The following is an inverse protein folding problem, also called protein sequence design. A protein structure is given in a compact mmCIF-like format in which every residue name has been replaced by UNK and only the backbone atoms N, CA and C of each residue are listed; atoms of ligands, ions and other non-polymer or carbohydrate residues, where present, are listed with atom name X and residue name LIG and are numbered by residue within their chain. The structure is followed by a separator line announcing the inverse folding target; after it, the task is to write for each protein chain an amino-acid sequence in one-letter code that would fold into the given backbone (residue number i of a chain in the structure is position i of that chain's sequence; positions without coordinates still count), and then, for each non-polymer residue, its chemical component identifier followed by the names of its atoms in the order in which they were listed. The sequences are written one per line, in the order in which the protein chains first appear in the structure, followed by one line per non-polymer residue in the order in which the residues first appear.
data_IF_466764483592
#
_entry.id   IF_466764483592
#
_cell.length_a   1.000
_cell.length_b   1.000
_cell.length_c   1.000
_cell.angle_alpha   90.00
_cell.angle_beta   90.00
_cell.angle_gamma   90.00
#
_symmetry.space_group_name_H-M   'P 1'
#
loop_
_entity.id
_entity.type
_entity.pdbx_description
1 polymer ?
#
# COMPACT_ATOMS: atom_id res chain seq x y z
N UNK A 1 28.85 -33.41 16.07
CA UNK A 1 28.91 -33.14 15.09
C UNK A 1 27.96 -32.00 14.67
N UNK A 2 28.33 -30.28 15.59
CA UNK A 2 27.18 -29.47 16.16
C UNK A 2 27.20 -28.40 14.41
N UNK A 3 26.07 -28.82 13.75
CA UNK A 3 25.57 -28.02 12.48
C UNK A 3 25.94 -26.84 13.14
N UNK A 4 27.30 -25.74 12.50
CA UNK A 4 27.51 -24.31 12.32
C UNK A 4 26.01 -23.78 11.73
N UNK A 5 25.50 -22.72 12.67
CA UNK A 5 24.30 -22.37 12.82
C UNK A 5 25.17 -20.90 11.26
N UNK A 6 24.07 -20.72 10.44
CA UNK A 6 23.98 -20.06 9.47
C UNK A 6 24.60 -18.55 9.70
N UNK A 7 25.84 -18.17 9.25
CA UNK A 7 26.11 -16.42 10.32
C UNK A 7 25.63 -15.67 8.68
N UNK A 8 25.39 -14.75 9.02
CA UNK A 8 24.87 -13.78 8.27
C UNK A 8 26.19 -12.99 6.93
N UNK A 9 26.21 -13.71 6.00
CA UNK A 9 26.71 -12.61 4.84
C UNK A 9 26.46 -11.89 4.39
N UNK A 10 26.92 -11.26 4.19
CA UNK A 10 26.93 -9.02 3.71
C UNK A 10 25.63 -9.31 2.01
N UNK A 11 26.05 -10.23 1.30
CA UNK A 11 25.74 -10.61 0.35
C UNK A 11 25.40 -12.28 0.05
N UNK A 12 24.13 -12.38 0.28
CA UNK A 12 23.81 -13.89 0.47
C UNK A 12 22.50 -14.18 -1.08
N UNK A 13 22.51 -15.32 -1.30
CA UNK A 13 21.44 -15.63 -2.22
C UNK A 13 20.40 -16.56 -1.18
N UNK A 14 18.93 -16.02 -1.78
CA UNK A 14 17.81 -16.67 -1.31
C UNK A 14 16.87 -17.29 -2.45
N UNK A 15 16.65 -18.68 -2.77
CA UNK A 15 15.72 -19.24 -4.09
C UNK A 15 14.65 -18.92 -3.53
N UNK A 16 13.93 -19.07 -5.09
CA UNK A 16 12.03 -18.68 -4.55
C UNK A 16 11.75 -19.94 -4.66
N UNK A 17 10.46 -20.35 -4.00
CA UNK A 17 10.15 -21.32 -3.79
C UNK A 17 9.40 -21.55 -5.49
N UNK A 18 9.81 -22.77 -6.03
CA UNK A 18 8.70 -23.15 -7.43
C UNK A 18 9.53 -24.78 -7.70
N UNK A 19 8.33 -25.14 -8.06
CA UNK A 19 8.82 -26.86 -8.80
C UNK A 19 9.39 -26.72 -10.26
N UNK A 20 9.81 -28.32 -10.40
CA UNK A 20 11.09 -28.88 -10.93
C UNK A 20 11.15 -29.19 -12.24
N UNK A 21 10.32 -27.76 -12.94
CA UNK A 21 10.37 -27.54 -14.27
C UNK A 21 10.66 -25.78 -14.72
N UNK A 22 11.20 -25.40 -14.23
CA UNK A 22 11.24 -23.86 -14.76
C UNK A 22 13.27 -23.50 -13.69
N UNK A 23 13.73 -22.60 -14.81
CA UNK A 23 15.11 -21.98 -14.67
C UNK A 23 14.37 -21.33 -12.98
N UNK A 24 15.07 -21.84 -11.60
CA UNK A 24 14.57 -21.20 -10.70
C UNK A 24 15.18 -19.58 -10.16
N UNK A 25 14.68 -19.25 -10.09
CA UNK A 25 14.79 -17.42 -10.17
C UNK A 25 14.52 -17.36 -8.28
N UNK A 26 15.40 -16.52 -7.72
CA UNK A 26 15.40 -16.08 -6.42
C UNK A 26 16.10 -14.62 -5.88
N UNK A 27 16.44 -14.23 -5.35
CA UNK A 27 17.21 -12.65 -4.63
C UNK A 27 18.48 -12.85 -4.10
N UNK A 28 18.99 -11.96 -4.44
CA UNK A 28 20.28 -11.36 -3.15
C UNK A 28 19.51 -10.81 -2.26
N UNK A 29 19.97 -10.83 -1.21
CA UNK A 29 20.02 -10.19 0.40
C UNK A 29 21.13 -9.31 0.45
N UNK A 30 21.44 -8.31 0.71
CA UNK A 30 21.94 -7.15 1.05
C UNK A 30 22.43 -6.76 2.26
N UNK A 31 22.59 -6.83 3.56
CA UNK A 31 22.57 -6.48 4.87
C UNK A 31 23.84 -5.18 4.43
N UNK A 32 22.81 -4.00 5.04
CA UNK A 32 23.44 -2.83 4.75
C UNK A 32 23.34 -2.18 6.48
N UNK A 33 24.50 -0.99 6.57
CA UNK A 33 24.55 -0.03 7.67
C UNK A 33 24.48 1.15 7.29
N UNK A 34 23.14 1.67 7.06
CA UNK A 34 22.96 3.58 6.63
C UNK A 34 23.05 4.66 7.80
N UNK A 35 24.46 5.12 7.41
CA UNK A 35 24.95 6.76 7.77
C UNK A 35 24.00 7.95 7.22
N UNK A 36 22.79 7.84 7.71
CA UNK A 36 21.67 9.28 6.80
C UNK A 36 22.50 10.64 7.35
N UNK A 37 22.18 11.74 6.65
CA UNK A 37 23.03 13.20 7.28
C UNK A 37 24.00 13.24 7.25
N UNK A 38 24.81 12.72 6.04
CA UNK A 38 26.58 12.95 5.77
C UNK A 38 26.44 13.94 4.98
N UNK A 39 27.68 14.64 4.89
CA UNK A 39 28.05 15.39 4.00
C UNK A 39 28.45 14.54 2.48
N UNK A 40 28.00 15.31 1.79
CA UNK A 40 27.83 15.14 0.11
C UNK A 40 29.79 14.74 0.14
N UNK A 41 30.44 15.18 0.52
CA UNK A 41 31.66 14.26 0.14
C UNK A 41 31.97 13.17 0.85
N UNK A 42 30.95 12.26 1.73
CA UNK A 42 31.15 11.41 2.38
C UNK A 42 30.27 10.57 1.77
N UNK A 43 29.15 10.90 1.21
CA UNK A 43 28.27 10.04 0.35
C UNK A 43 28.78 8.92 -0.41
N UNK A 44 28.75 7.63 -0.10
CA UNK A 44 29.58 6.53 -0.52
C UNK A 44 29.35 4.95 0.18
N UNK A 45 29.69 4.39 -0.28
CA UNK A 45 29.97 3.01 0.43
C UNK A 45 31.56 3.14 1.40
N UNK A 46 31.08 3.18 2.56
CA UNK A 46 32.01 3.62 3.33
C UNK A 46 33.30 2.56 4.01
N UNK A 47 32.10 1.25 3.74
CA UNK A 47 33.23 -0.27 4.31
C UNK A 47 32.45 -1.68 3.52
N UNK A 48 32.96 -2.32 4.02
CA UNK A 48 32.44 -3.80 3.10
C UNK A 48 32.91 -5.06 4.09
N UNK A 49 32.48 -5.59 4.77
CA UNK A 49 32.92 -6.90 5.46
C UNK A 49 32.10 -7.95 5.46
N UNK A 50 32.77 -9.05 5.89
CA UNK A 50 31.63 -10.44 5.18
C UNK A 50 30.28 -10.65 6.27
N UNK A 51 30.03 -9.46 6.74
CA UNK A 51 28.54 -9.91 7.48
C UNK A 51 27.42 -8.68 6.82
N UNK A 52 28.47 -7.51 6.89
CA UNK A 52 27.63 -5.85 6.62
C UNK A 52 28.06 -5.51 5.04
N UNK A 53 27.51 -4.16 4.56
CA UNK A 53 27.78 -3.42 3.61
C UNK A 53 27.24 -1.90 4.33
N UNK A 54 28.88 -1.24 4.86
CA UNK A 54 28.42 0.42 5.58
C UNK A 54 28.40 1.07 4.25
N UNK A 55 27.52 2.18 4.39
CA UNK A 55 27.27 3.47 3.52
C UNK A 55 26.48 4.41 4.33
N UNK A 56 27.21 5.65 3.71
CA UNK A 56 26.25 7.43 4.07
C UNK A 56 25.98 7.69 2.45
N UNK A 57 24.80 8.07 2.92
CA UNK A 57 23.74 9.04 1.83
C UNK A 57 23.38 10.42 2.86
N UNK A 58 23.61 11.42 1.98
CA UNK A 58 23.53 12.63 2.43
C UNK A 58 21.79 13.17 2.94
N UNK A 59 21.15 12.44 2.43
CA UNK A 59 19.83 12.63 2.54
C UNK A 59 19.33 12.24 3.91
N UNK A 60 18.13 13.39 4.37
CA UNK A 60 18.11 13.36 5.74
C UNK A 60 17.36 11.84 5.98
N UNK A 61 16.94 11.20 7.30
CA UNK A 61 16.32 10.44 7.40
C UNK A 61 14.96 10.65 8.12
N UNK A 62 14.32 11.49 7.06
CA UNK A 62 12.61 12.04 6.59
C UNK A 62 12.22 11.52 5.71
N UNK A 63 10.91 11.54 5.63
CA UNK A 63 10.03 11.18 4.89
C UNK A 63 10.85 10.13 3.16
N UNK A 64 11.41 9.00 3.65
CA UNK A 64 11.66 7.96 3.20
C UNK A 64 13.02 8.57 2.40
N UNK A 65 13.66 9.46 2.31
CA UNK A 65 14.61 10.65 1.29
C UNK A 65 16.20 9.97 1.51
N UNK A 66 16.41 9.19 2.63
CA UNK A 66 17.67 8.22 2.99
C UNK A 66 17.37 6.83 2.45
N UNK A 67 16.31 6.43 2.22
CA UNK A 67 15.95 5.03 1.75
C UNK A 67 16.25 5.33 0.31
N UNK A 68 15.43 6.03 -0.49
CA UNK A 68 15.52 6.30 -1.67
C UNK A 68 17.11 6.78 -2.07
N UNK A 69 18.36 7.63 -1.64
CA UNK A 69 19.28 8.00 -1.70
C UNK A 69 19.89 6.42 -1.47
N UNK A 70 19.64 5.32 -0.71
CA UNK A 70 20.58 4.02 -0.32
C UNK A 70 20.09 3.50 -2.07
N UNK A 71 18.95 3.43 -2.72
CA UNK A 71 18.22 2.69 -3.78
C UNK A 71 19.86 3.31 -4.91
N UNK A 72 19.10 4.08 -5.04
CA UNK A 72 20.04 5.44 -5.75
C UNK A 72 21.43 4.97 -5.49
N UNK A 73 22.19 4.87 -4.18
CA UNK A 73 23.70 5.39 -4.17
C UNK A 73 24.19 3.29 -4.79
N UNK A 74 23.65 2.30 -4.52
CA UNK A 74 23.27 0.63 -4.48
C UNK A 74 23.40 0.75 -6.15
N UNK A 75 22.45 1.22 -6.70
CA UNK A 75 21.93 1.17 -8.63
C UNK A 75 22.95 2.35 -9.13
N UNK A 76 23.78 2.64 -8.56
CA UNK A 76 24.93 3.48 -9.18
C UNK A 76 25.94 2.47 -9.19
N UNK A 77 26.43 1.93 -7.91
CA UNK A 77 27.28 1.36 -7.44
C UNK A 77 27.84 -0.09 -8.44
N UNK A 78 26.36 -0.75 -8.34
CA UNK A 78 26.56 -1.92 -9.16
C UNK A 78 26.11 -1.77 -10.36
N UNK A 79 25.81 -0.85 -10.97
CA UNK A 79 25.09 -0.96 -12.20
C UNK A 79 24.16 -1.28 -12.69
N UNK A 80 22.80 -1.17 -11.98
CA UNK A 80 21.96 -1.95 -11.98
C UNK A 80 20.54 -0.64 -12.28
N UNK A 81 19.15 -1.06 -12.62
CA UNK A 81 18.48 -0.91 -12.67
C UNK A 81 18.17 -0.31 -11.26
N UNK A 82 17.30 0.69 -10.72
CA UNK A 82 17.05 1.18 -9.28
C UNK A 82 15.26 0.39 -9.07
N UNK A 83 14.62 -0.18 -10.33
CA UNK A 83 13.98 -0.87 -10.13
C UNK A 83 13.73 -2.33 -9.95
N UNK A 84 15.36 -2.92 -9.77
CA UNK A 84 15.52 -4.13 -9.52
C UNK A 84 15.85 -4.02 -7.66
N UNK A 85 16.67 -3.33 -7.30
CA UNK A 85 16.62 -2.95 -6.26
C UNK A 85 15.48 -2.82 -4.83
N UNK A 86 15.26 -3.26 -4.02
CA UNK A 86 14.07 -2.82 -2.86
C UNK A 86 14.78 -2.79 -1.66
N UNK A 87 14.20 -2.17 -0.85
CA UNK A 87 14.72 -2.20 0.54
C UNK A 87 13.34 -2.94 1.40
N UNK A 88 13.76 -3.90 2.03
CA UNK A 88 12.78 -4.70 2.45
C UNK A 88 12.70 -4.86 3.43
N UNK A 89 13.69 -4.37 4.17
CA UNK A 89 13.75 -4.52 6.12
C UNK A 89 14.71 -2.69 6.46
N UNK A 90 14.44 -2.35 7.26
CA UNK A 90 14.80 -1.45 7.94
C UNK A 90 14.55 -0.21 7.62
N UNK A 91 13.64 0.27 6.76
CA UNK A 91 13.28 1.32 6.12
C UNK A 91 13.36 2.54 7.14
N UNK A 92 12.90 2.05 8.70
CA UNK A 92 13.48 3.01 9.64
C UNK A 92 14.86 3.00 10.59
N UNK A 93 15.56 1.96 10.33
CA UNK A 93 16.49 1.96 10.93
C UNK A 93 17.28 1.89 10.00
N UNK A 94 18.88 1.93 11.07
CA UNK A 94 20.01 2.35 10.32
C UNK A 94 20.33 0.82 9.74
N UNK A 95 20.50 0.09 10.05
CA UNK A 95 20.35 -1.73 9.47
C UNK A 95 19.61 -2.10 8.59
N UNK A 96 19.56 -1.72 7.92
CA UNK A 96 18.46 -2.12 6.31
C UNK A 96 18.85 -3.52 5.59
N UNK A 97 18.15 -4.33 5.16
CA UNK A 97 18.41 -4.91 3.96
C UNK A 97 17.64 -4.98 2.60
N UNK A 98 18.65 -4.62 1.85
CA UNK A 98 18.18 -4.52 0.42
C UNK A 98 18.00 -5.99 0.06
N UNK A 99 17.29 -6.10 -1.58
CA UNK A 99 17.18 -7.24 -2.39
C UNK A 99 17.23 -7.32 -3.75
N UNK A 100 17.86 -7.47 -4.35
CA UNK A 100 18.17 -7.49 -5.35
C UNK A 100 17.23 -8.68 -6.29
N UNK A 101 16.64 -8.23 -6.96
CA UNK A 101 15.50 -9.61 -7.49
C UNK A 101 15.77 -10.06 -8.64
N UNK A 102 15.00 -11.29 -9.24
CA UNK A 102 15.17 -12.18 -10.68
C UNK A 102 16.84 -12.28 -10.96
N UNK A 103 17.26 -12.75 -9.79
CA UNK A 103 18.41 -13.55 -9.90
C UNK A 103 18.55 -15.49 -9.91
N UNK A 104 18.67 -15.72 -11.13
CA UNK A 104 19.08 -17.10 -11.31
C UNK A 104 19.75 -17.82 -10.37
N UNK A 105 19.02 -18.98 -10.22
CA UNK A 105 19.87 -19.70 -8.67
C UNK A 105 20.76 -20.17 -9.85
N UNK A 106 21.08 -20.82 -11.35
CA UNK A 106 22.29 -20.69 -11.68
C UNK A 106 23.06 -19.94 -11.66
N UNK A 107 24.38 -19.92 -11.72
CA UNK A 107 25.49 -19.16 -10.61
C UNK A 107 25.09 -17.49 -9.96
N UNK A 108 24.24 -18.20 -9.49
CA UNK A 108 23.75 -16.95 -8.06
C UNK A 108 25.03 -16.41 -7.19
N UNK A 109 25.96 -17.74 -6.72
CA UNK A 109 27.21 -17.54 -5.80
C UNK A 109 28.21 -16.65 -6.31
N UNK A 110 28.41 -16.98 -7.78
CA UNK A 110 29.54 -16.23 -8.51
C UNK A 110 28.90 -14.71 -8.70
N UNK A 111 27.23 -14.62 -9.14
CA UNK A 111 26.78 -13.71 -8.93
C UNK A 111 26.83 -12.65 -7.42
N UNK A 112 26.74 -12.91 -6.89
CA UNK A 112 27.08 -12.59 -5.14
C UNK A 112 28.26 -12.25 -4.87
N UNK A 113 29.25 -13.14 -5.36
CA UNK A 113 30.74 -12.77 -5.40
C UNK A 113 30.87 -11.24 -6.26
N UNK A 114 30.33 -11.26 -7.56
CA UNK A 114 30.65 -10.12 -8.34
C UNK A 114 30.18 -9.06 -7.60
N UNK A 115 28.73 -8.79 -6.78
CA UNK A 115 28.16 -8.07 -6.99
C UNK A 115 28.89 -7.26 -5.28
N UNK A 116 29.28 -8.57 -4.26
CA UNK A 116 30.11 -7.97 -3.29
C UNK A 116 31.43 -7.30 -3.87
N UNK A 117 32.33 -7.96 -4.68
CA UNK A 117 33.58 -7.16 -5.08
C UNK A 117 33.45 -5.54 -5.52
N UNK A 118 32.28 -5.70 -6.85
CA UNK A 118 31.62 -4.18 -7.14
C UNK A 118 31.90 -3.38 -5.35
N UNK A 119 31.02 -4.07 -4.67
CA UNK A 119 31.24 -2.90 -3.54
C UNK A 119 31.83 -2.83 -3.06
N UNK A 120 33.61 -3.58 -2.59
CA UNK A 120 33.95 -3.69 -2.25
C UNK A 120 35.25 -2.43 -2.80
N UNK A 121 35.00 -2.55 -4.04
CA UNK A 121 36.01 -1.70 -5.42
C UNK A 121 35.14 -0.05 -4.96
N UNK A 122 34.52 0.12 -4.81
CA UNK A 122 33.49 1.28 -4.02
C UNK A 122 33.97 2.12 -3.02
N UNK A 123 34.01 1.22 -2.11
CA UNK A 123 35.34 1.61 -0.76
C UNK A 123 36.41 1.98 -0.77
N UNK A 124 35.98 3.25 0.10
CA UNK A 124 37.63 4.06 0.11
C UNK A 124 38.46 3.25 0.88
N UNK A 125 38.49 1.70 1.41
CA UNK A 125 40.12 1.08 2.02
C UNK A 125 40.14 0.57 0.83
N UNK A 126 40.26 0.89 -0.67
CA UNK A 126 40.97 0.69 -1.77
C UNK A 126 41.38 1.92 -2.40
N UNK A 127 41.06 2.68 -2.30
CA UNK A 127 41.76 4.31 -2.58
C UNK A 127 42.74 4.77 -2.19
N UNK A 128 43.99 4.33 -2.37
CA UNK A 128 45.17 5.49 -1.17
C UNK A 128 45.37 6.38 -2.55
N UNK A 129 46.09 7.74 -1.95
CA UNK A 129 46.48 8.36 -3.07
C UNK A 129 47.87 8.30 -3.16
N UNK A 130 48.17 7.66 -2.76
CA UNK A 130 49.83 7.58 -2.31
C UNK A 130 50.56 6.36 -1.64
N UNK A 131 50.96 5.25 -2.62
CA UNK A 131 50.69 4.46 -1.71
C UNK A 131 51.64 3.56 -0.09
N UNK A 132 51.41 3.06 0.58
CA UNK A 132 51.66 1.67 1.42
C UNK A 132 50.61 1.49 2.21
N UNK A 133 50.97 0.30 2.49
CA UNK A 133 50.03 -0.67 3.51
C UNK A 133 49.48 -0.55 4.62
N UNK A 134 48.40 -1.41 4.82
CA UNK A 134 48.04 -1.78 6.00
C UNK A 134 48.47 -2.23 7.35
N UNK A 135 48.77 -1.81 8.36
CA UNK A 135 48.65 -2.18 9.69
C UNK A 135 48.89 -1.09 10.77
N UNK A 136 48.46 -1.65 11.77
CA UNK A 136 48.08 -0.72 13.44
C UNK A 136 47.02 0.45 13.28
N UNK A 137 45.72 0.01 13.77
CA UNK A 137 45.05 0.63 14.31
C UNK A 137 44.12 -0.44 15.30
N UNK A 138 44.48 -1.54 15.68
CA UNK A 138 44.23 -2.51 17.16
C UNK A 138 45.15 -1.93 18.11
N UNK A 139 44.24 -0.70 18.90
CA UNK A 139 44.98 -0.45 19.87
C UNK A 139 44.23 1.55 20.65
N UNK A 140 43.18 1.06 21.08
CA UNK A 140 42.82 2.58 22.07
C UNK A 140 41.20 2.57 22.90
N UNK A 141 41.28 1.47 23.49
CA UNK A 141 40.52 1.65 24.92
C UNK A 141 40.64 2.45 25.69
N UNK A 142 39.19 3.22 25.68
CA UNK A 142 38.50 3.91 27.02
C UNK A 142 37.17 4.62 27.08
N UNK A 143 36.30 3.64 28.05
CA UNK A 143 35.62 4.22 29.20
C UNK A 143 34.62 6.04 28.63
N UNK A 144 33.59 5.88 28.65
CA UNK A 144 32.80 6.62 29.44
C UNK A 144 31.63 6.48 29.69
N UNK A 145 30.96 6.49 30.83
CA UNK A 145 29.71 5.55 31.30
C UNK A 145 28.06 5.63 30.94
N UNK A 146 27.38 4.81 31.29
CA UNK A 146 25.88 3.86 31.31
C UNK A 146 25.20 5.46 31.48
N UNK A 147 24.29 6.01 30.87
CA UNK A 147 22.86 6.68 31.13
C UNK A 147 21.72 5.79 30.66
N UNK A 148 20.58 5.81 30.53
CA UNK A 148 19.23 4.82 30.83
C UNK A 148 18.41 4.27 29.68
N UNK A 149 18.82 3.12 29.58
CA UNK A 149 18.13 2.80 28.28
C UNK A 149 16.39 3.07 28.39
N UNK A 150 16.39 3.76 27.06
CA UNK A 150 14.77 4.64 26.72
C UNK A 150 14.16 3.49 26.42
N UNK A 151 13.14 2.47 26.83
CA UNK A 151 12.55 1.71 27.04
C UNK A 151 12.46 1.57 25.40
N UNK A 152 12.63 -0.10 24.29
CA UNK A 152 12.11 -0.58 23.98
C UNK A 152 10.57 -0.69 23.48
N UNK A 153 10.08 0.58 23.08
CA UNK A 153 8.27 0.17 22.86
C UNK A 153 8.60 -0.89 21.93
N UNK A 154 7.67 -2.36 22.53
CA UNK A 154 7.09 -2.77 21.53
C UNK A 154 6.59 -2.28 20.01
N UNK A 155 6.80 -3.63 19.52
CA UNK A 155 6.35 -3.02 18.17
C UNK A 155 4.58 -3.33 18.22
N UNK A 156 3.78 -2.24 17.59
CA UNK A 156 2.49 -2.28 18.33
C UNK A 156 1.56 -3.50 17.22
N UNK A 157 1.44 -4.07 17.90
CA UNK A 157 0.46 -5.63 17.88
C UNK A 157 -0.74 -4.89 17.36
N UNK A 158 -1.39 -5.26 16.00
CA UNK A 158 -2.69 -5.00 15.90
C UNK A 158 -3.12 -6.25 15.06
N UNK A 159 -4.28 -6.51 15.07
CA UNK A 159 -5.32 -7.39 14.83
C UNK A 159 -6.28 -7.73 14.11
N UNK A 160 -6.59 -8.01 12.70
CA UNK A 160 -7.71 -8.03 12.19
C UNK A 160 -9.02 -8.58 12.59
N UNK A 161 -10.30 -7.85 12.43
CA UNK A 161 -11.20 -8.67 13.08
C UNK A 161 -12.69 -8.25 11.81
N UNK A 162 -13.61 -9.01 12.17
CA UNK A 162 -14.79 -8.37 11.21
C UNK A 162 -15.22 -7.51 12.19
N UNK A 163 -15.67 -6.21 11.06
CA UNK A 163 -16.77 -4.95 11.87
C UNK A 163 -18.10 -5.36 12.04
N UNK A 164 -18.01 -4.68 13.19
CA UNK A 164 -19.48 -5.05 13.66
C UNK A 164 -20.28 -3.76 13.66
N UNK A 165 -21.57 -3.73 14.11
CA UNK A 165 -22.91 -2.20 14.30
C UNK A 165 -22.03 -1.45 15.25
N UNK A 166 -21.38 -1.95 16.43
CA UNK A 166 -20.68 -1.19 17.54
C UNK A 166 -19.63 -0.56 17.18
N UNK A 167 -19.00 -0.63 15.85
CA UNK A 167 -17.97 0.36 15.60
C UNK A 167 -18.31 1.09 14.31
N UNK A 168 -19.49 1.22 14.27
CA UNK A 168 -20.36 1.80 13.19
C UNK A 168 -19.74 3.48 13.31
N UNK A 169 -19.95 3.74 15.25
CA UNK A 169 -19.82 5.23 15.29
C UNK A 169 -18.05 5.64 14.87
N UNK A 170 -17.50 5.03 15.51
CA UNK A 170 -15.76 4.88 15.23
C UNK A 170 -15.50 5.28 13.58
N UNK A 171 -16.04 4.30 12.83
CA UNK A 171 -15.35 4.28 11.55
C UNK A 171 -15.83 5.12 11.09
N UNK A 172 -17.28 5.82 11.50
CA UNK A 172 -17.41 6.58 10.71
C UNK A 172 -16.50 8.31 10.93
N UNK A 173 -16.20 8.73 12.39
CA UNK A 173 -15.43 9.51 12.44
C UNK A 173 -14.01 9.29 11.50
N UNK A 174 -13.28 7.97 11.65
CA UNK A 174 -12.45 7.90 11.31
C UNK A 174 -12.61 7.98 9.51
N UNK A 175 -13.32 7.92 9.38
CA UNK A 175 -13.52 8.51 7.50
C UNK A 175 -14.08 9.65 7.56
N UNK A 176 -14.01 10.64 8.28
CA UNK A 176 -14.36 12.09 8.40
C UNK A 176 -13.00 12.62 8.63
N UNK A 177 -12.66 12.33 9.18
CA UNK A 177 -10.80 12.61 10.00
C UNK A 177 -9.84 11.91 8.82
N UNK A 178 -9.92 10.93 8.15
CA UNK A 178 -9.30 10.57 6.84
C UNK A 178 -9.36 11.09 5.36
N UNK A 179 -10.76 11.80 4.95
CA UNK A 179 -11.14 12.37 3.95
C UNK A 179 -11.52 13.87 4.59
N UNK A 180 -10.95 14.45 5.24
CA UNK A 180 -11.07 15.88 5.31
C UNK A 180 -10.24 16.63 4.38
N UNK A 181 -8.96 16.29 3.82
CA UNK A 181 -8.19 17.33 3.78
C UNK A 181 -8.26 16.42 2.23
N UNK A 182 -8.45 15.55 1.36
CA UNK A 182 -9.26 14.84 0.08
C UNK A 182 -10.10 16.10 -0.66
N UNK A 183 -9.12 16.50 -2.01
CA UNK A 183 -9.82 17.94 -2.71
C UNK A 183 -11.34 17.30 -3.32
N UNK A 184 -11.34 16.17 -3.86
CA UNK A 184 -13.08 15.52 -4.62
C UNK A 184 -13.43 16.05 -3.47
N UNK A 185 -12.95 15.43 -2.22
CA UNK A 185 -14.43 15.06 -1.21
C UNK A 185 -14.37 16.94 -0.40
N UNK A 186 -13.23 17.25 -0.41
CA UNK A 186 -13.72 18.85 -0.18
C UNK A 186 -14.82 19.70 -1.36
N UNK A 187 -14.41 19.49 -2.62
CA UNK A 187 -14.82 19.85 -3.23
C UNK A 187 -16.96 19.34 -3.80
N UNK A 188 -17.19 18.01 -2.95
CA UNK A 188 -18.55 17.94 -3.52
C UNK A 188 -19.61 18.79 -2.15
N UNK A 189 -18.44 18.81 -0.78
CA UNK A 189 -18.77 19.73 0.25
C UNK A 189 -19.35 21.21 0.11
N UNK A 190 -19.22 21.73 -1.47
CA UNK A 190 -19.66 22.94 -1.70
C UNK A 190 -20.82 22.90 -2.28
N UNK A 191 -21.42 21.56 -2.56
CA UNK A 191 -22.40 21.72 -3.57
C UNK A 191 -24.15 22.16 -2.55
N UNK A 192 -25.00 22.15 -2.81
CA UNK A 192 -26.08 22.71 -2.64
C UNK A 192 -26.75 21.48 -1.09
N UNK A 193 -26.17 20.63 -1.41
CA UNK A 193 -26.00 19.59 -0.10
C UNK A 193 -25.06 19.18 -0.29
N UNK A 194 -24.44 19.73 0.75
CA UNK A 194 -22.52 19.59 1.24
C UNK A 194 -22.76 17.86 1.68
N UNK A 195 -21.82 17.47 0.78
CA UNK A 195 -21.38 16.10 1.32
C UNK A 195 -20.37 16.11 2.39
N UNK A 196 -21.00 14.90 3.76
CA UNK A 196 -20.14 14.52 4.57
C UNK A 196 -20.20 13.12 4.94
N UNK A 197 -18.78 13.40 4.80
CA UNK A 197 -18.34 11.66 4.83
C UNK A 197 -18.76 10.78 5.90
N UNK A 198 -18.51 11.28 7.26
CA UNK A 198 -18.66 11.04 8.41
C UNK A 198 -20.26 10.37 8.94
N UNK A 199 -20.99 11.72 8.33
CA UNK A 199 -22.67 11.32 7.82
C UNK A 199 -22.88 10.40 6.93
N UNK A 200 -22.49 10.04 5.65
CA UNK A 200 -22.53 8.95 4.25
C UNK A 200 -22.19 7.99 5.14
N UNK A 201 -20.93 7.29 5.96
CA UNK A 201 -20.41 6.64 6.80
C UNK A 201 -21.57 6.08 7.70
N UNK A 202 -21.92 6.46 8.62
CA UNK A 202 -23.11 6.48 9.59
C UNK A 202 -24.26 5.68 8.83
N UNK A 203 -24.57 6.85 7.98
CA UNK A 203 -26.16 5.84 7.29
C UNK A 203 -25.61 4.59 6.09
N UNK A 204 -24.45 4.30 5.52
CA UNK A 204 -24.28 3.47 4.92
C UNK A 204 -23.73 1.96 5.12
N UNK A 205 -22.77 2.36 6.09
CA UNK A 205 -21.80 1.31 6.96
C UNK A 205 -23.17 0.23 7.28
N UNK A 206 -24.29 0.29 7.99
CA UNK A 206 -24.88 -0.66 8.75
C UNK A 206 -25.53 -1.64 7.52
N UNK A 207 -26.01 -1.12 6.63
CA UNK A 207 -26.10 -1.74 5.13
C UNK A 207 -25.55 -2.85 4.90
N UNK A 208 -23.97 -2.22 4.40
CA UNK A 208 -23.46 -3.04 4.17
C UNK A 208 -22.95 -4.47 4.77
N UNK A 209 -23.03 -3.95 6.68
CA UNK A 209 -22.44 -5.24 7.23
C UNK A 209 -23.52 -6.36 7.17
N UNK A 210 -24.60 -6.05 6.63
CA UNK A 210 -25.92 -7.08 6.87
C UNK A 210 -26.01 -7.46 4.88
N UNK A 211 -25.10 -7.35 4.66
CA UNK A 211 -24.91 -7.80 2.96
C UNK A 211 -24.20 -9.26 2.58
N UNK A 212 -25.08 -10.26 2.27
CA UNK A 212 -24.15 -11.55 2.27
C UNK A 212 -23.20 -11.53 1.37
N UNK A 213 -23.61 -10.43 0.20
CA UNK A 213 -22.30 -10.48 -0.34
C UNK A 213 -20.78 -9.36 0.04
N UNK A 214 -21.20 -8.88 1.12
CA UNK A 214 -20.17 -7.82 1.68
C UNK A 214 -19.34 -8.85 2.89
N UNK A 215 -18.15 -8.21 2.87
CA UNK A 215 -17.17 -8.61 4.24
C UNK A 215 -16.35 -7.08 4.50
N UNK A 216 -16.90 -6.85 5.42
CA UNK A 216 -15.93 -5.10 6.42
C UNK A 216 -14.98 -5.92 7.52
N UNK A 217 -13.92 -5.67 6.95
CA UNK A 217 -12.83 -6.10 8.23
C UNK A 217 -12.50 -4.49 8.25
N UNK A 218 -11.92 -4.74 10.30
CA UNK A 218 -10.97 -3.76 10.52
C UNK A 218 -9.82 -4.24 11.26
N UNK A 219 -8.88 -3.09 11.52
CA UNK A 219 -7.58 -3.51 12.10
C UNK A 219 -7.89 -2.79 13.41
N UNK A 220 -7.79 -3.44 14.81
CA UNK A 220 -7.80 -2.79 15.69
C UNK A 220 -6.38 -2.61 16.55
N UNK A 221 -5.94 -1.97 16.90
CA UNK A 221 -4.83 -1.52 17.96
C UNK A 221 -4.99 -2.78 18.99
N UNK A 222 -4.04 -3.49 19.39
CA UNK A 222 -3.99 -4.37 20.49
C UNK A 222 -3.81 -4.09 21.94
N UNK A 223 -3.40 -2.37 21.94
CA UNK A 223 -2.95 -2.19 23.47
C UNK A 223 -4.43 -0.50 23.63
N UNK A 224 -4.21 0.25 22.70
CA UNK A 224 -5.92 0.77 23.07
C UNK A 224 -7.78 0.52 22.45
N UNK A 225 -7.10 -0.89 22.12
CA UNK A 225 -8.74 -1.04 21.30
C UNK A 225 -9.34 -0.53 20.43
N UNK A 226 -8.31 0.60 19.90
CA UNK A 226 -9.11 2.04 18.58
C UNK A 226 -9.05 1.12 17.49
N UNK A 227 -9.81 1.30 16.76
CA UNK A 227 -10.42 0.73 15.81
C UNK A 227 -9.40 1.81 14.23
N UNK A 228 -8.04 1.89 13.83
CA UNK A 228 -6.98 1.68 13.11
C UNK A 228 -7.65 1.70 11.50
N UNK A 229 -8.30 1.69 11.35
CA UNK A 229 -8.63 1.29 10.02
C UNK A 229 -9.97 0.27 9.46
N UNK A 230 -10.29 0.15 8.33
CA UNK A 230 -11.45 -0.63 7.79
C UNK A 230 -11.04 -0.97 6.40
N UNK A 231 -11.34 -1.90 5.78
CA UNK A 231 -11.70 -2.10 4.35
C UNK A 231 -13.22 -2.52 4.22
N UNK A 232 -13.44 -2.55 3.31
CA UNK A 232 -15.50 -3.15 3.01
C UNK A 232 -15.01 -3.76 1.86
N UNK A 233 -15.17 -5.44 1.49
CA UNK A 233 -15.11 -6.12 0.35
C UNK A 233 -16.52 -6.68 -0.37
N UNK A 234 -16.52 -6.39 -1.61
CA UNK A 234 -17.46 -7.06 -2.34
C UNK A 234 -17.13 -8.51 -3.03
N UNK A 235 -18.36 -8.98 -3.57
CA UNK A 235 -18.15 -10.13 -3.83
C UNK A 235 -18.91 -10.13 -4.74
N UNK A 236 -18.26 -10.99 -5.83
CA UNK A 236 -19.17 -11.27 -7.21
C UNK A 236 -19.24 -12.50 -7.48
N UNK A 237 -19.74 -13.35 -7.96
CA UNK A 237 -19.91 -15.57 -8.26
C UNK A 237 -19.54 -15.79 -7.32
N UNK A 238 -20.03 -16.24 -5.81
CA UNK A 238 -19.13 -16.79 -4.91
C UNK A 238 -19.95 -17.31 -3.98
N UNK A 239 -21.49 -18.50 -4.40
CA UNK A 239 -22.76 -19.23 -4.05
C UNK A 239 -22.76 -18.44 -2.27
N UNK A 240 -23.39 -18.94 -1.50
CA UNK A 240 -23.22 -19.12 -0.24
C UNK A 240 -22.20 -19.40 0.72
N UNK A 241 -22.25 -20.62 0.54
CA UNK A 241 -20.90 -21.86 0.75
C UNK A 241 -19.63 -21.33 0.67
N UNK A 242 -19.54 -20.57 -0.19
CA UNK A 242 -18.41 -20.16 -0.85
C UNK A 242 -17.75 -19.15 -0.06
N UNK A 243 -18.56 -18.20 0.23
CA UNK A 243 -18.19 -16.83 1.22
C UNK A 243 -17.66 -17.41 2.17
N UNK A 244 -16.48 -16.32 2.31
CA UNK A 244 -15.51 -16.46 3.23
C UNK A 244 -16.74 -16.42 5.02
N UNK A 245 -15.96 -17.19 5.61
CA UNK A 245 -16.60 -17.18 7.35
C UNK A 245 -15.46 -16.37 7.94
N UNK A 246 -15.83 -15.50 8.69
CA UNK A 246 -15.43 -14.42 9.75
C UNK A 246 -15.88 -14.75 11.06
N UNK A 247 -14.94 -14.74 11.95
CA UNK A 247 -15.63 -14.76 13.38
C UNK A 247 -16.17 -13.33 13.80
N UNK A 248 -17.66 -12.83 14.24
CA UNK A 248 -17.88 -11.74 14.38
C UNK A 248 -18.72 -11.34 13.43
N UNK A 249 -18.61 -11.84 12.24
CA UNK A 249 -19.36 -11.59 11.13
C UNK A 249 -21.05 -11.65 11.33
N UNK A 250 -21.58 -10.97 11.27
CA UNK A 250 -23.19 -11.22 11.37
C UNK A 250 -23.58 -11.68 9.59
N UNK A 251 -23.74 -13.74 9.47
CA UNK A 251 -24.06 -14.11 8.86
C UNK A 251 -24.97 -13.76 8.12
N UNK A 252 -25.83 -14.04 7.27
CA UNK A 252 -26.69 -13.76 6.36
C UNK A 252 -27.68 -14.93 6.81
N UNK A 253 -28.57 -14.66 7.05
CA UNK A 253 -29.87 -15.55 7.25
C UNK A 253 -29.58 -17.18 6.46
N UNK A 254 -29.64 -18.34 6.90
CA UNK A 254 -29.74 -19.82 5.86
C UNK A 254 -30.72 -19.75 4.81
N UNK A 255 -31.89 -18.93 5.06
CA UNK A 255 -32.64 -18.86 3.80
C UNK A 255 -32.87 -17.43 3.12
N UNK A 256 -32.10 -17.20 2.30
CA UNK A 256 -32.77 -15.30 1.53
C UNK A 256 -33.59 -16.06 0.67
N UNK A 257 -34.39 -15.03 0.93
CA UNK A 257 -35.54 -14.83 -0.28
C UNK A 257 -34.47 -14.74 -1.65
N UNK A 258 -34.99 -15.67 -2.94
CA UNK A 258 -34.31 -15.81 -3.85
C UNK A 258 -33.90 -14.46 -4.19
N UNK A 259 -32.91 -14.16 -5.14
CA UNK A 259 -32.52 -13.08 -5.94
C UNK A 259 -33.54 -12.11 -6.47
N UNK A 260 -33.64 -11.22 -6.23
CA UNK A 260 -33.87 -9.96 -7.17
C UNK A 260 -32.65 -9.61 -7.53
N UNK A 261 -32.22 -9.30 -8.66
CA UNK A 261 -30.90 -9.43 -9.44
C UNK A 261 -29.87 -8.43 -8.83
N UNK A 262 -29.35 -8.71 -8.33
CA UNK A 262 -28.34 -7.42 -7.57
C UNK A 262 -27.41 -7.21 -8.29
N UNK A 263 -28.01 -5.99 -8.90
CA UNK A 263 -26.85 -4.81 -9.21
C UNK A 263 -27.40 -4.16 -8.36
N UNK A 264 -26.60 -2.89 -8.01
CA UNK A 264 -26.90 -1.77 -7.23
C UNK A 264 -27.23 -1.93 -5.96
N UNK A 265 -25.98 -1.85 -5.05
CA UNK A 265 -26.29 -0.58 -3.70
C UNK A 265 -25.31 0.16 -3.93
N UNK A 266 -25.60 1.75 -4.89
CA UNK A 266 -25.15 2.96 -5.17
C UNK A 266 -26.13 3.80 -5.36
N UNK A 267 -27.28 3.95 -5.23
CA UNK A 267 -27.99 5.19 -5.47
C UNK A 267 -29.36 5.27 -4.71
N UNK A 268 -29.76 6.13 -4.00
CA UNK A 268 -30.78 6.25 -3.37
C UNK A 268 -31.15 6.72 -4.58
N UNK A 269 -31.89 6.70 -5.57
CA UNK A 269 -32.75 6.98 -6.29
C UNK A 269 -33.55 6.19 -6.91
N UNK A 270 -35.28 6.28 -6.69
CA UNK A 270 -36.24 5.64 -7.07
C UNK A 270 -36.39 5.17 -8.42
N UNK A 271 -35.77 3.95 -8.84
CA UNK A 271 -36.40 3.51 -9.96
C UNK A 271 -38.07 3.14 -10.60
N UNK A 272 -38.92 3.75 -10.49
CA UNK A 272 -40.11 3.87 -11.55
C UNK A 272 -40.23 3.15 -12.86
N UNK A 273 -40.69 2.50 -13.27
CA UNK A 273 -41.15 1.79 -13.99
C UNK A 273 -41.21 2.69 -15.26
N UNK A 274 -40.56 2.07 -16.54
CA UNK A 274 -41.04 2.86 -18.07
C UNK A 274 -42.46 3.64 -17.84
N UNK A 275 -42.56 4.46 -18.39
CA UNK A 275 -43.09 5.39 -19.16
C UNK A 275 -42.47 6.33 -19.88
N UNK A 276 -42.31 6.31 -21.34
CA UNK A 276 -41.32 7.12 -21.93
C UNK A 276 -40.95 8.72 -21.82
N UNK A 277 -40.42 9.39 -20.62
CA UNK A 277 -40.23 10.73 -20.67
C UNK A 277 -39.44 11.36 -21.31
N UNK A 278 -39.87 12.26 -21.61
CA UNK A 278 -38.96 13.10 -22.40
C UNK A 278 -37.78 13.21 -21.76
N UNK A 279 -36.49 13.39 -22.79
CA UNK A 279 -34.81 13.46 -22.40
C UNK A 279 -34.32 14.56 -21.20
N UNK A 280 -34.04 14.35 -19.80
CA UNK A 280 -34.25 15.21 -19.22
C UNK A 280 -33.32 16.52 -19.19
N UNK A 281 -33.64 17.68 -18.54
CA UNK A 281 -33.18 18.53 -19.15
C UNK A 281 -31.58 18.21 -18.87
N UNK A 282 -30.51 18.67 -19.18
CA UNK A 282 -29.07 18.73 -19.05
C UNK A 282 -28.71 19.62 -17.80
N UNK A 283 -28.58 18.24 -16.76
CA UNK A 283 -27.48 18.41 -15.14
C UNK A 283 -26.77 20.04 -15.06
N UNK A 284 -27.34 20.72 -14.05
CA UNK A 284 -26.61 22.27 -14.43
C UNK A 284 -25.79 22.33 -13.13
N UNK A 285 -26.10 21.70 -12.12
CA UNK A 285 -25.30 21.60 -10.49
C UNK A 285 -23.74 21.16 -10.92
N UNK A 286 -22.98 22.13 -11.06
CA UNK A 286 -21.24 21.39 -11.17
C UNK A 286 -21.43 20.21 -10.59
N UNK A 287 -21.39 19.86 -9.19
CA UNK A 287 -21.47 18.98 -8.29
C UNK A 287 -22.07 17.78 -9.02
N UNK A 288 -23.47 17.92 -9.16
CA UNK A 288 -23.66 16.56 -9.67
C UNK A 288 -23.89 16.24 -10.91
N UNK A 289 -23.12 16.77 -12.09
CA UNK A 289 -22.43 16.91 -12.69
C UNK A 289 -21.42 15.77 -12.93
N UNK A 290 -20.17 16.73 -11.60
CA UNK A 290 -19.06 15.87 -11.65
C UNK A 290 -19.25 14.25 -11.00
N UNK A 291 -20.43 14.08 -10.43
CA UNK A 291 -21.12 12.99 -9.98
C UNK A 291 -21.10 11.93 -11.08
N UNK A 292 -21.67 12.48 -12.16
CA UNK A 292 -22.73 11.99 -13.17
C UNK A 292 -21.88 11.45 -13.73
N UNK A 293 -20.94 12.42 -14.14
CA UNK A 293 -19.84 11.70 -14.55
C UNK A 293 -18.65 10.52 -14.18
N UNK A 294 -18.50 10.81 -12.79
CA UNK A 294 -17.85 9.67 -12.33
C UNK A 294 -18.39 8.61 -11.82
N UNK A 295 -19.58 8.52 -11.42
CA UNK A 295 -20.81 7.59 -11.51
C UNK A 295 -20.67 6.74 -13.17
N UNK A 296 -21.05 7.63 -14.20
CA UNK A 296 -20.95 6.95 -15.41
C UNK A 296 -19.54 6.30 -15.77
N UNK A 297 -18.44 6.70 -15.50
CA UNK A 297 -17.18 5.86 -15.66
C UNK A 297 -17.10 5.24 -14.88
N UNK A 298 -17.60 5.15 -13.82
CA UNK A 298 -17.46 3.62 -13.05
C UNK A 298 -17.97 2.51 -13.42
N UNK A 299 -19.64 2.93 -13.44
CA UNK A 299 -20.27 1.86 -14.49
C UNK A 299 -20.13 1.12 -15.69
N UNK A 300 -19.47 1.42 -16.37
CA UNK A 300 -19.06 1.79 -17.54
C UNK A 300 -18.19 0.57 -17.70
N UNK A 301 -16.71 0.86 -16.61
CA UNK A 301 -15.75 0.01 -15.95
C UNK A 301 -16.66 -1.54 -15.44
N UNK A 302 -17.22 -1.12 -14.36
CA UNK A 302 -17.91 -2.39 -13.88
C UNK A 302 -18.65 -3.52 -15.38
N UNK A 303 -18.87 -3.03 -15.81
CA UNK A 303 -19.70 -3.92 -17.29
C UNK A 303 -18.62 -4.59 -17.65
N UNK A 304 -17.29 -3.85 -18.02
CA UNK A 304 -16.78 -4.58 -18.79
C UNK A 304 -15.70 -5.05 -17.75
N UNK A 305 -15.48 -4.80 -16.66
CA UNK A 305 -14.64 -5.73 -16.06
C UNK A 305 -15.50 -7.31 -15.24
N UNK A 306 -16.66 -6.83 -15.28
CA UNK A 306 -17.45 -7.92 -14.36
C UNK A 306 -19.04 -8.08 -15.23
N UNK A 307 -18.57 -8.69 -16.30
CA UNK A 307 -19.72 -9.09 -17.17
C UNK A 307 -20.19 -10.67 -16.55
N UNK A 308 -21.61 -10.99 -16.59
CA UNK A 308 -22.18 -11.92 -16.24
C UNK A 308 -21.24 -13.14 -15.72
N UNK A 309 -21.40 -13.65 -14.98
CA UNK A 309 -21.01 -15.35 -14.57
C UNK A 309 -18.98 -14.56 -14.14
N UNK A 310 -18.52 -13.60 -13.79
CA UNK A 310 -17.08 -13.49 -13.43
C UNK A 310 -17.23 -13.65 -11.84
N UNK A 311 -16.19 -14.35 -11.33
CA UNK A 311 -15.97 -14.50 -9.77
C UNK A 311 -14.46 -13.11 -9.86
N UNK A 312 -14.81 -12.27 -8.80
CA UNK A 312 -14.14 -11.63 -8.27
C UNK A 312 -14.21 -11.14 -7.06
N UNK A 313 -13.49 -10.12 -6.37
CA UNK A 313 -13.64 -9.89 -4.82
C UNK A 313 -13.55 -7.83 -5.68
N UNK A 314 -14.02 -7.12 -5.21
CA UNK A 314 -13.12 -5.68 -5.40
C UNK A 314 -13.91 -4.85 -3.90
N UNK A 315 -12.73 -4.10 -3.67
CA UNK A 315 -12.92 -3.01 -2.51
C UNK A 315 -13.93 -1.91 -2.68
N UNK A 316 -14.81 -1.75 -1.94
CA UNK A 316 -15.88 -0.70 -2.07
C UNK A 316 -15.28 0.37 -1.31
N UNK A 317 -14.19 0.28 -0.09
CA UNK A 317 -14.24 1.43 0.36
C UNK A 317 -13.00 0.95 1.56
N UNK A 318 -11.95 2.17 1.93
CA UNK A 318 -10.69 1.40 2.38
C UNK A 318 -10.63 2.74 3.46
N UNK A 319 -10.50 2.84 4.37
CA UNK A 319 -10.01 4.09 5.37
C UNK A 319 -9.22 4.11 6.30
N UNK A 320 -7.72 4.56 6.45
CA UNK A 320 -6.77 4.61 7.71
C UNK A 320 -6.80 5.48 8.17
N UNK A 321 -7.10 5.41 9.57
CA UNK A 321 -7.25 6.63 10.36
C UNK A 321 -5.57 7.35 10.06
N UNK A 322 -5.84 8.80 10.48
CA UNK A 322 -4.91 9.94 10.04
C UNK A 322 -3.80 9.38 11.59
N UNK A 323 -4.37 9.27 12.41
CA UNK A 323 -3.35 8.79 13.68
C UNK A 323 -2.74 7.78 13.51
N UNK A 324 -3.02 6.73 12.60
CA UNK A 324 -2.56 5.52 12.57
C UNK A 324 -1.53 5.09 11.17
N UNK A 325 -1.80 5.76 10.01
CA UNK A 325 -1.19 5.64 8.93
C UNK A 325 0.40 5.42 8.83
N UNK A 326 0.95 4.86 7.89
CA UNK A 326 2.34 4.47 8.14
C UNK A 326 2.74 3.14 8.89
N UNK A 327 1.21 2.63 9.78
CA UNK A 327 1.62 1.43 10.77
C UNK A 327 1.49 0.06 9.99
N UNK A 328 1.23 -0.43 8.36
CA UNK A 328 1.10 -1.40 8.05
C UNK A 328 -0.58 -1.38 8.07
N UNK A 329 -1.37 -0.43 8.36
CA UNK A 329 -2.62 -0.83 8.73
C UNK A 329 -3.46 -1.17 7.04
N UNK A 330 -3.58 -0.25 5.90
CA UNK A 330 -3.68 -0.50 4.77
C UNK A 330 -3.09 -1.95 4.43
N UNK A 331 -2.13 -2.22 4.24
CA UNK A 331 -1.62 -3.26 3.85
C UNK A 331 -2.28 -4.68 4.86
N UNK A 332 -2.34 -4.44 5.78
CA UNK A 332 -2.96 -5.46 6.26
C UNK A 332 -4.53 -6.20 5.83
N UNK A 333 -5.53 -4.70 5.84
CA UNK A 333 -6.33 -4.84 5.08
C UNK A 333 -6.52 -5.29 3.82
N UNK A 334 -5.44 -5.13 2.75
CA UNK A 334 -5.45 -5.11 1.68
C UNK A 334 -4.77 -7.15 1.40
N UNK A 335 -4.06 -7.01 2.51
CA UNK A 335 -3.64 -9.00 2.35
C UNK A 335 -4.33 -9.59 2.45
N UNK A 336 -5.47 -9.23 3.53
CA UNK A 336 -6.96 -10.40 3.81
C UNK A 336 -7.16 -10.72 2.29
N UNK A 337 -7.75 -9.86 1.45
CA UNK A 337 -8.48 -10.05 0.03
C UNK A 337 -7.17 -10.41 -1.17
N UNK A 338 -6.37 -10.02 -1.23
CA UNK A 338 -5.47 -10.72 -1.91
C UNK A 338 -4.71 -11.61 -1.82
N UNK A 339 -4.91 -12.43 -0.57
CA UNK A 339 -4.42 -13.98 -0.16
C UNK A 339 -6.07 -14.78 -0.31
N UNK A 340 -6.95 -14.11 -0.14
CA UNK A 340 -8.44 -14.76 -1.01
C UNK A 340 -8.39 -14.71 -2.17
N UNK A 341 -7.82 -13.58 -3.10
CA UNK A 341 -7.23 -13.84 -4.43
C UNK A 341 -6.61 -15.09 -4.50
N UNK A 342 -5.51 -14.50 -4.29
CA UNK A 342 -4.15 -16.08 -4.78
C UNK A 342 -5.16 -17.67 -4.47
N UNK A 343 -5.35 -17.46 -3.05
CA UNK A 343 -6.41 -19.18 -3.05
C UNK A 343 -7.34 -19.30 -3.76
N UNK A 344 -8.49 -18.37 -4.32
CA UNK A 344 -9.20 -18.62 -5.10
C UNK A 344 -9.30 -18.99 -6.64
N UNK A 345 -8.23 -18.25 -7.22
CA UNK A 345 -7.45 -18.57 -8.22
C UNK A 345 -8.70 -16.78 -9.32
N UNK A 346 -8.86 -16.23 -8.30
CA UNK A 346 -10.24 -14.79 -8.97
C UNK A 346 -9.12 -13.21 -9.14
N UNK A 347 -9.68 -12.51 -9.14
CA UNK A 347 -8.92 -11.07 -9.54
C UNK A 347 -9.46 -10.26 -8.55
N UNK A 348 -8.80 -9.42 -7.88
CA UNK A 348 -9.64 -7.70 -7.25
C UNK A 348 -9.65 -6.65 -8.06
N UNK A 349 -10.51 -5.67 -7.77
CA UNK A 349 -10.18 -4.66 -8.57
C UNK A 349 -10.68 -3.44 -7.58
N UNK A 350 -10.08 -2.40 -7.45
CA UNK A 350 -10.68 -1.17 -6.74
C UNK A 350 -10.71 0.32 -7.83
N UNK A 351 -11.65 1.03 -7.41
CA UNK A 351 -11.64 2.72 -7.99
C UNK A 351 -10.81 3.24 -7.08
N UNK A 352 -10.04 3.48 -6.88
CA UNK A 352 -8.69 4.30 -6.33
C UNK A 352 -8.78 5.94 -6.19
N UNK A 353 -8.90 6.61 -5.03
CA UNK A 353 -8.51 8.08 -5.12
C UNK A 353 -7.38 8.50 -5.29
N UNK A 354 -7.34 9.41 -6.09
CA UNK A 354 -5.22 9.79 -5.86
C UNK A 354 -4.54 10.15 -4.79
N UNK A 355 -5.13 10.12 -3.62
CA UNK A 355 -3.89 9.91 -2.35
C UNK A 355 -4.16 8.46 -1.92
N UNK A 356 -4.81 7.50 -2.58
CA UNK A 356 -4.82 6.13 -2.04
C UNK A 356 -4.00 5.38 -3.02
N UNK A 357 -3.69 5.74 -4.17
CA UNK A 357 -3.21 4.23 -5.27
C UNK A 357 -2.15 3.40 -4.88
N UNK A 358 -1.08 3.99 -4.95
CA UNK A 358 0.15 4.12 -4.01
C UNK A 358 0.14 2.66 -3.16
N UNK A 359 -0.79 2.83 -2.77
CA UNK A 359 -1.32 2.15 -1.08
C UNK A 359 -1.46 0.43 -1.56
N UNK A 360 -2.67 0.27 -2.85
CA UNK A 360 -3.14 -0.34 -3.66
C UNK A 360 -2.04 -1.18 -4.94
N UNK A 361 -0.93 -0.09 -5.49
CA UNK A 361 0.08 -0.25 -5.83
C UNK A 361 1.14 -0.86 -4.78
N UNK A 362 1.36 -0.82 -3.61
CA UNK A 362 2.43 -1.62 -2.47
C UNK A 362 1.79 -2.92 -2.78
N UNK A 363 0.84 -3.17 -2.41
CA UNK A 363 0.03 -4.31 -2.28
C UNK A 363 -0.06 -5.30 -3.75
N UNK A 364 0.38 -4.67 -4.50
CA UNK A 364 0.55 -5.79 -6.01
C UNK A 364 -1.10 -5.50 -6.85
N UNK A 365 -1.86 -4.65 -6.52
CA UNK A 365 -2.27 -3.74 -7.80
C UNK A 365 -1.76 -3.02 -8.74
N UNK A 366 -2.31 -2.84 -9.93
CA UNK A 366 -1.38 -2.38 -10.96
C UNK A 366 -2.49 -1.65 -11.91
N UNK A 367 -2.39 -0.43 -12.03
CA UNK A 367 -3.27 0.64 -12.94
C UNK A 367 -3.42 -0.09 -14.33
N UNK A 368 -4.76 -0.18 -14.25
CA UNK A 368 -5.27 -0.71 -15.86
C UNK A 368 -6.13 0.63 -17.09
N UNK A 369 -6.91 1.55 -15.72
CA UNK A 369 -7.58 2.28 -16.64
C UNK A 369 -7.56 3.67 -15.44
N UNK A 370 -6.98 4.89 -15.88
CA UNK A 370 -7.88 6.32 -15.53
C UNK A 370 -8.13 6.92 -15.93
N UNK A 371 -9.38 7.98 -14.78
CA UNK A 371 -9.81 9.39 -15.33
C UNK A 371 -9.80 10.20 -14.70
N UNK A 372 -8.76 11.23 -15.38
CA UNK A 372 -8.41 12.46 -15.51
C UNK A 372 -9.16 13.56 -15.11
N UNK A 373 -10.37 13.87 -14.21
CA UNK A 373 -10.63 15.32 -14.17
C UNK A 373 -10.00 16.75 -13.67
N UNK A 374 -10.27 17.36 -14.72
CA UNK A 374 -9.59 18.76 -14.23
C UNK A 374 -11.50 19.22 -13.58
N UNK A 375 -10.34 19.07 -12.41
CA UNK A 375 -12.08 20.08 -10.81
C UNK A 375 -12.27 21.27 -11.34
N UNK A 376 -11.83 21.99 -12.02
CA UNK A 376 -12.01 23.05 -11.86
C UNK A 376 -12.91 23.30 -12.86
N UNK A 377 -13.49 22.55 -14.00
CA UNK A 377 -14.24 22.71 -14.40
C UNK A 377 -16.01 22.05 -14.27
N UNK A 378 -15.80 21.88 -13.18
CA UNK A 378 -17.12 21.28 -11.91
C UNK A 378 -16.88 21.77 -10.35
N UNK A 379 -16.01 23.10 -10.53
CA UNK A 379 -15.99 24.32 -9.00
C UNK A 379 -17.07 25.04 -8.96
N UNK A 380 -17.92 24.80 -7.78
CA UNK A 380 -18.68 26.22 -7.38
C UNK A 380 -17.75 27.34 -6.92
N UNK A 381 -16.85 27.42 -6.71
CA UNK A 381 -16.14 28.31 -6.57
C UNK A 381 -14.88 27.78 -6.37
N UNK A 382 -13.65 28.90 -6.44
CA UNK A 382 -12.28 28.66 -6.06
C UNK A 382 -12.40 27.85 -4.55
N UNK A 383 -11.00 27.06 -4.49
CA UNK A 383 -10.54 27.00 -3.02
C UNK A 383 -10.65 27.64 -2.02
N UNK A 384 -11.40 27.32 -0.86
CA UNK A 384 -11.98 28.05 0.43
C UNK A 384 -10.44 28.86 0.98
N UNK A 385 -9.36 28.01 1.27
CA UNK A 385 -8.70 27.75 1.95
C UNK A 385 -7.02 28.29 1.16
N UNK A 386 -7.09 28.44 0.07
CA UNK A 386 -5.65 28.62 -0.52
C UNK A 386 -5.40 30.08 -1.60
N UNK A 387 -7.10 30.78 -1.41
CA UNK A 387 -6.70 32.34 -1.58
C UNK A 387 -7.24 32.24 -3.65
N UNK A 388 -7.62 33.61 -3.46
CA UNK A 388 -8.75 34.27 -4.82
C UNK A 388 -8.25 33.45 -6.16
N UNK A 389 -7.09 33.23 -6.24
CA UNK A 389 -6.15 32.93 -7.52
C UNK A 389 -6.28 30.91 -7.83
N UNK A 390 -6.36 30.50 -6.52
CA UNK A 390 -6.34 28.74 -6.42
C UNK A 390 -7.12 28.53 -7.23
N UNK A 391 -6.53 27.30 -7.58
CA UNK A 391 -7.15 25.71 -8.52
C UNK A 391 -7.31 25.01 -8.36
N UNK A 392 -8.58 24.43 -8.28
CA UNK A 392 -8.62 22.50 -7.70
C UNK A 392 -7.58 22.03 -8.47
N UNK A 393 -7.49 22.44 -9.70
CA UNK A 393 -6.80 21.18 -10.63
C UNK A 393 -6.96 19.49 -11.15
N UNK A 394 -6.25 18.65 -11.50
CA UNK A 394 -6.29 17.50 -11.71
C UNK A 394 -6.76 16.81 -10.66
N UNK A 395 -8.05 15.79 -10.77
CA UNK A 395 -7.71 14.53 -9.74
C UNK A 395 -7.81 13.36 -10.82
N UNK A 396 -7.34 12.58 -10.22
CA UNK A 396 -7.03 11.21 -11.04
C UNK A 396 -7.40 9.90 -10.68
N UNK A 397 -8.78 9.54 -11.10
CA UNK A 397 -9.25 8.87 -10.48
C UNK A 397 -8.35 7.26 -11.02
N UNK A 398 -8.08 6.01 -10.41
CA UNK A 398 -7.23 4.98 -11.20
C UNK A 398 -8.39 3.34 -11.02
N UNK A 399 -8.52 2.89 -11.83
CA UNK A 399 -9.01 1.70 -11.56
C UNK A 399 -7.68 0.67 -11.58
N UNK A 400 -7.96 0.01 -10.65
CA UNK A 400 -6.90 -0.97 -10.13
C UNK A 400 -7.09 -2.37 -10.13
N UNK A 401 -6.56 -3.36 -11.02
CA UNK A 401 -6.36 -4.74 -10.66
C UNK A 401 -5.66 -5.62 -9.75
N UNK A 402 -6.05 -6.51 -8.98
CA UNK A 402 -5.09 -7.23 -8.56
C UNK A 402 -4.89 -8.76 -9.60
N UNK A 403 -3.81 -8.80 -9.38
CA UNK A 403 -3.54 -10.44 -9.99
C UNK A 403 -3.59 -11.67 -9.50
N UNK A 404 -4.36 -12.36 -9.40
CA UNK A 404 -3.78 -13.62 -7.92
C UNK A 404 -2.25 -14.42 -8.48
N UNK A 405 -1.62 -15.01 -7.64
CA UNK A 405 -0.30 -15.04 -7.69
C UNK A 405 -0.03 -16.68 -8.19
N UNK A 406 0.19 -17.03 -9.14
CA UNK A 406 0.19 -18.46 -9.89
C UNK A 406 1.17 -19.40 -8.82
#
# INVERSE_FOLDING_TARGET
MASLSGAAAAVRFVAGGGGSKAPRVGSLRLQLRVKPGASKQREGISSVTDDRIELCVAAQPRDGEANEAVVRLLSETIGLPKTRLLLVHGARSRDKTAVLRDVAEDGASEYAATVLDLLRKASPSLRNPRGRSIEALQSRQRLVPDTPTRNAMAKPRHRIQALTLDDVPAVAQLCGDAFETDRQTEMKGLGKEPFDMKKYTLESLPGLLKNPRIVVLKVVDDESGDVMGYCTWGFRGFPPDDMPVLEGRTQPPANPPAPAASGDNNNKESAQKDEAKPEPEPETDPIKRLEALTNADMNAWMDEVMPEGTRCIFVVGLSVSPKYQGRGVGSALLSWGTNFCDEKGVFAWVHSSEPAWKMYEKSGFRVIRSLDVDLDEYAPMPPPNEGPDAKWGHYVFRYMKYFPKS
#
